data_IF_702247462034
#
_entry.id   IF_702247462034
#
_cell.length_a   1.000
_cell.length_b   1.000
_cell.length_c   1.000
_cell.angle_alpha   90.00
_cell.angle_beta   90.00
_cell.angle_gamma   90.00
#
_symmetry.space_group_name_H-M   'P 1'
#
loop_
_entity.id
_entity.type
_entity.pdbx_description
1 polymer ?
#
# COMPACT_ATOMS: atom_id res chain seq x y z
N UNK A 1 9.67 15.36 10.53
CA UNK A 1 10.70 13.94 10.59
C UNK A 1 10.22 13.56 9.57
N UNK A 2 10.81 12.82 8.53
CA UNK A 2 9.97 12.18 7.34
C UNK A 2 9.96 11.28 7.48
N UNK A 3 8.59 10.60 8.12
CA UNK A 3 8.09 9.47 8.53
C UNK A 3 8.65 8.58 7.75
N UNK A 4 9.14 7.35 8.26
CA UNK A 4 9.47 5.99 7.62
C UNK A 4 7.98 5.29 7.56
N UNK A 5 7.65 4.28 6.71
CA UNK A 5 6.50 3.84 6.66
C UNK A 5 6.70 2.51 7.91
N UNK A 6 5.88 2.12 8.36
CA UNK A 6 5.90 1.00 9.24
C UNK A 6 4.48 -0.08 8.27
N UNK A 7 4.80 -1.56 8.53
CA UNK A 7 3.81 -2.59 8.46
C UNK A 7 2.33 -2.74 8.92
N UNK A 8 1.94 -2.43 7.52
CA UNK A 8 0.53 -2.56 7.85
C UNK A 8 0.05 -1.07 7.81
N UNK A 9 0.73 0.03 7.84
CA UNK A 9 -0.16 1.33 7.27
C UNK A 9 -0.11 1.31 5.92
N UNK A 10 -1.16 2.74 5.64
CA UNK A 10 -1.83 3.04 4.25
C UNK A 10 -0.75 4.00 3.71
N UNK A 11 -0.60 4.13 2.84
CA UNK A 11 0.09 5.02 2.04
C UNK A 11 0.17 5.56 0.50
N UNK A 12 0.10 6.74 0.19
CA UNK A 12 -0.01 7.25 -1.02
C UNK A 12 1.12 7.09 -1.59
N UNK A 13 1.24 5.85 -3.23
CA UNK A 13 2.50 5.50 -4.01
C UNK A 13 2.31 6.21 -5.33
N UNK A 14 2.98 7.12 -5.33
CA UNK A 14 3.18 7.89 -6.24
C UNK A 14 4.22 7.11 -7.46
N UNK A 15 3.73 6.58 -8.62
CA UNK A 15 4.80 6.06 -10.17
C UNK A 15 4.83 7.00 -10.79
N UNK A 16 6.06 7.12 -11.41
CA UNK A 16 5.63 8.03 -12.49
C UNK A 16 5.07 8.08 -13.71
N UNK A 17 4.49 6.49 -13.92
CA UNK A 17 3.91 6.21 -15.10
C UNK A 17 2.44 5.74 -14.73
N UNK A 18 1.99 6.18 -13.34
CA UNK A 18 0.45 5.66 -12.79
C UNK A 18 -0.26 6.58 -12.08
N UNK A 19 -1.38 7.14 -11.62
CA UNK A 19 -2.05 7.82 -10.92
C UNK A 19 -1.31 7.42 -9.46
N UNK A 20 -1.45 8.46 -8.94
CA UNK A 20 -1.23 8.01 -7.39
C UNK A 20 -2.24 7.33 -6.80
N UNK A 21 -2.00 5.95 -5.75
CA UNK A 21 -3.03 5.36 -5.35
C UNK A 21 -2.48 4.99 -3.82
N UNK A 22 -3.25 4.33 -2.63
CA UNK A 22 -3.80 3.84 -1.83
C UNK A 22 -2.36 2.47 -2.34
N UNK A 23 -1.71 2.54 -0.78
CA UNK A 23 -0.98 0.84 -0.76
C UNK A 23 -0.47 0.92 0.66
N UNK A 24 -0.64 -0.81 1.07
CA UNK A 24 -0.86 -1.32 2.22
C UNK A 24 0.84 -1.48 1.98
N UNK A 25 1.74 -0.79 3.14
CA UNK A 25 2.92 -1.57 3.41
C UNK A 25 3.03 -2.88 3.81
N UNK A 26 3.84 -4.03 3.08
CA UNK A 26 3.72 -5.14 3.58
C UNK A 26 5.30 -5.99 4.43
N UNK A 27 6.05 -5.01 3.86
CA UNK A 27 7.70 -5.27 4.60
C UNK A 27 7.61 -5.00 6.02
N UNK A 28 8.49 -5.63 6.72
CA UNK A 28 8.67 -5.95 8.38
C UNK A 28 9.77 -4.18 8.63
N UNK A 29 9.32 -3.39 9.24
CA UNK A 29 9.61 -2.25 9.83
C UNK A 29 11.16 -2.44 10.17
N UNK A 30 12.05 -3.29 10.13
CA UNK A 30 13.47 -3.36 10.83
C UNK A 30 14.04 -3.28 9.23
N UNK A 31 13.25 -3.15 8.24
CA UNK A 31 13.70 -3.69 6.32
C UNK A 31 13.84 -2.45 6.03
N UNK A 32 12.76 -1.83 6.13
CA UNK A 32 12.21 -0.51 5.63
C UNK A 32 13.66 0.82 5.21
N UNK A 33 14.15 1.52 6.81
CA UNK A 33 14.79 1.99 7.04
C UNK A 33 16.49 1.47 6.36
N UNK A 34 16.97 0.36 6.24
CA UNK A 34 18.20 -0.09 5.63
C UNK A 34 18.11 -0.29 4.41
N UNK A 35 16.95 -0.30 3.62
CA UNK A 35 16.89 -1.32 2.36
C UNK A 35 16.38 0.72 1.41
N UNK A 36 15.54 1.32 2.20
CA UNK A 36 15.45 2.48 1.47
C UNK A 36 14.01 1.85 0.32
N UNK A 37 13.41 0.89 0.78
CA UNK A 37 12.57 0.15 -0.42
C UNK A 37 11.61 -0.53 1.06
N UNK A 38 10.53 -0.80 0.33
CA UNK A 38 9.38 -1.91 0.85
C UNK A 38 8.84 -2.25 -0.60
N UNK A 39 8.30 -3.91 -0.23
CA UNK A 39 7.09 -4.33 -0.66
C UNK A 39 5.58 -3.48 -0.22
N UNK A 40 4.74 -3.68 -0.93
CA UNK A 40 3.40 -2.72 -0.96
C UNK A 40 2.38 -3.43 -1.85
N UNK A 41 1.37 -3.22 -1.25
CA UNK A 41 0.19 -3.75 -2.32
C UNK A 41 -0.52 -2.97 -2.26
N UNK A 42 -0.82 -2.70 -3.76
CA UNK A 42 -1.97 -1.51 -4.34
C UNK A 42 -3.52 -1.49 -3.98
N UNK A 43 -4.01 -0.94 -3.59
CA UNK A 43 -5.15 -0.74 -3.50
C UNK A 43 -6.52 -0.48 -4.48
N UNK A 44 -7.23 -1.06 -5.29
CA UNK A 44 -8.36 -1.26 -6.11
C UNK A 44 -9.97 -0.60 -5.57
N UNK A 45 -10.43 0.35 -6.37
CA UNK A 45 -12.03 0.25 -5.56
C UNK A 45 -12.79 -0.85 -6.72
N UNK A 46 -12.23 -1.26 -7.47
CA UNK A 46 -12.44 -2.53 -8.16
C UNK A 46 -12.77 -3.82 -7.60
N UNK A 47 -12.88 -4.05 -6.55
CA UNK A 47 -13.75 -4.98 -5.55
C UNK A 47 -14.01 -5.97 -6.58
N UNK A 48 -13.08 -7.47 -6.80
CA UNK A 48 -13.76 -8.67 -7.31
C UNK A 48 -13.93 -9.76 -6.38
N UNK A 49 -13.85 -9.89 -4.85
CA UNK A 49 -14.23 -10.90 -4.07
C UNK A 49 -13.21 -11.84 -4.18
N UNK A 50 -11.50 -11.72 -4.75
CA UNK A 50 -10.58 -12.97 -4.73
C UNK A 50 -10.21 -13.22 -3.52
N UNK A 51 -9.97 -14.78 -3.31
CA UNK A 51 -9.46 -14.86 -2.06
C UNK A 51 -7.81 -14.19 -1.52
N UNK A 52 -7.09 -13.43 -2.48
CA UNK A 52 -6.15 -12.27 -2.13
C UNK A 52 -6.55 -11.15 -2.12
N UNK A 53 -8.09 -10.47 -2.57
CA UNK A 53 -8.50 -9.23 -1.63
C UNK A 53 -8.30 -9.15 -0.35
N UNK A 54 -8.25 -8.22 0.28
CA UNK A 54 -8.65 -7.69 1.42
C UNK A 54 -9.15 -6.52 1.43
N UNK A 55 -10.72 -6.53 1.58
CA UNK A 55 -11.31 -5.79 1.68
C UNK A 55 -11.16 -4.61 2.87
N UNK A 56 -11.29 -3.17 2.56
CA UNK A 56 -10.95 -2.07 3.34
C UNK A 56 -12.28 -1.25 3.00
N UNK A 57 -12.54 -0.98 4.31
CA UNK A 57 -14.11 -0.28 4.32
C UNK A 57 -13.61 1.31 4.89
N UNK A 58 -14.46 2.63 4.10
CA UNK A 58 -14.43 3.51 4.67
C UNK A 58 -15.03 3.85 6.02
N UNK A 59 -14.29 4.27 6.87
CA UNK A 59 -15.08 4.55 8.44
C UNK A 59 -14.47 3.69 9.84
N UNK A 60 -14.07 2.52 8.75
CA UNK A 60 -12.89 1.58 10.05
C UNK A 60 -11.75 1.43 9.15
N UNK A 61 -11.16 1.78 7.84
CA UNK A 61 -9.87 1.61 7.31
C UNK A 61 -9.48 3.66 6.97
N UNK A 62 -8.22 3.74 6.95
CA UNK A 62 -7.77 5.50 6.50
C UNK A 62 -7.93 5.30 4.87
N UNK A 63 -9.71 4.98 4.53
CA UNK A 63 -9.98 4.78 2.76
C UNK A 63 -10.63 5.95 2.68
N UNK A 64 -10.76 6.86 1.69
CA UNK A 64 -11.46 7.75 1.14
C UNK A 64 -12.87 7.09 0.61
N UNK A 65 -12.54 5.53 -0.08
CA UNK A 65 -13.83 4.70 -0.99
C UNK A 65 -13.56 3.26 -0.17
N UNK A 66 -14.61 2.47 -0.93
CA UNK A 66 -14.35 1.05 -0.67
C UNK A 66 -13.21 0.79 -1.54
N UNK A 67 -12.77 -0.34 -1.19
CA UNK A 67 -11.57 -0.56 -1.88
C UNK A 67 -11.16 -1.49 -1.61
N UNK A 68 -9.93 -2.57 -1.92
CA UNK A 68 -10.04 -4.41 -2.35
C UNK A 68 -8.12 -3.71 -2.07
N UNK A 69 -6.98 -4.23 -1.25
CA UNK A 69 -6.03 -4.58 -1.30
C UNK A 69 -5.58 -5.75 -1.92
N UNK A 70 -4.95 -5.42 -3.46
CA UNK A 70 -4.69 -6.62 -3.71
C UNK A 70 -3.11 -7.49 -3.96
N UNK A 71 -3.36 -8.83 -2.81
CA UNK A 71 -1.89 -9.20 -2.59
C UNK A 71 -1.15 -9.78 -4.03
N UNK A 72 -1.80 -9.91 -5.45
CA UNK A 72 -1.43 -10.65 -6.41
C UNK A 72 -0.59 -9.56 -6.67
N UNK A 73 -0.76 -8.48 -6.58
CA UNK A 73 -0.15 -7.38 -7.23
C UNK A 73 0.70 -6.28 -6.40
N UNK A 74 1.11 -7.40 -5.65
CA UNK A 74 2.58 -6.88 -5.18
C UNK A 74 4.13 -6.43 -5.71
N UNK A 75 4.23 -5.16 -5.15
CA UNK A 75 5.22 -4.68 -5.93
C UNK A 75 5.95 -3.71 -4.72
N UNK A 76 7.57 -4.24 -5.09
CA UNK A 76 8.93 -3.20 -4.50
C UNK A 76 8.68 -1.81 -5.06
N UNK A 77 8.70 -0.98 -4.21
CA UNK A 77 8.91 0.30 -4.65
C UNK A 77 9.60 0.96 -3.43
N UNK A 78 10.39 2.47 -3.86
CA UNK A 78 10.91 3.31 -3.12
C UNK A 78 10.45 3.49 -2.07
N UNK A 79 10.92 3.82 -0.90
CA UNK A 79 10.29 5.00 0.09
C UNK A 79 9.96 6.38 0.07
N UNK A 80 10.90 7.24 -0.68
CA UNK A 80 10.63 8.24 -1.55
C UNK A 80 9.36 8.31 -2.65
N UNK A 81 9.06 7.22 -2.94
CA UNK A 81 8.03 7.04 -3.63
C UNK A 81 6.54 6.56 -3.09
N UNK A 82 6.39 7.03 -1.89
CA UNK A 82 5.70 6.54 -1.07
C UNK A 82 5.11 8.32 -0.25
#
# INVERSE_FOLDING_TARGET
>A
MTDIPSRGELWWCELPEVSARPVVVLSRDAAIPRMRRTLVAPCTTTVRGLASEVVLEPGDDPIPKLSAVNLDSVESVSIAAL
#
